data_IF_154980898405
#
_entry.id   IF_154980898405
#
_cell.length_a   1.000
_cell.length_b   1.000
_cell.length_c   1.000
_cell.angle_alpha   90.00
_cell.angle_beta   90.00
_cell.angle_gamma   90.00
#
_symmetry.space_group_name_H-M   'P 1'
#
loop_
_entity.id
_entity.type
_entity.pdbx_description
1 polymer ?
#
# COMPACT_ATOMS: atom_id res chain seq x y z
N UNK A 1 6.27 -51.14 8.19
CA UNK A 1 5.65 -50.54 6.64
C UNK A 1 6.58 -49.29 6.55
N UNK A 2 7.44 -48.62 7.87
CA UNK A 2 8.38 -47.83 7.03
C UNK A 2 9.80 -47.72 7.05
N UNK A 3 9.98 -49.19 7.60
CA UNK A 3 11.48 -49.14 6.73
C UNK A 3 12.12 -49.72 5.98
N UNK A 4 11.10 -50.63 5.00
CA UNK A 4 11.19 -51.30 3.51
C UNK A 4 11.02 -50.51 2.74
N UNK A 5 10.83 -48.89 2.65
CA UNK A 5 10.38 -47.52 1.25
C UNK A 5 11.69 -47.17 1.49
N UNK A 6 13.07 -47.36 2.83
CA UNK A 6 14.16 -46.79 2.91
C UNK A 6 15.31 -47.87 2.03
N UNK A 7 14.63 -49.40 2.03
CA UNK A 7 15.48 -50.01 1.27
C UNK A 7 16.20 -50.40 -0.15
N UNK A 8 14.55 -49.75 -1.00
CA UNK A 8 13.93 -50.24 -2.06
C UNK A 8 14.43 -48.69 -2.88
N UNK A 9 14.28 -47.04 -2.55
CA UNK A 9 14.72 -46.60 -2.57
C UNK A 9 16.28 -45.56 -2.52
N UNK A 10 17.09 -45.85 -3.52
CA UNK A 10 18.40 -46.23 -3.21
C UNK A 10 18.85 -44.89 -1.92
N UNK A 11 19.73 -44.74 -1.51
CA UNK A 11 20.90 -44.02 -0.37
C UNK A 11 21.21 -42.75 -0.97
N UNK A 12 22.02 -43.09 -2.94
CA UNK A 12 22.03 -41.65 -3.38
C UNK A 12 20.91 -40.38 -3.68
N UNK A 13 19.75 -40.99 -3.86
CA UNK A 13 18.61 -40.05 -4.11
C UNK A 13 18.13 -39.13 -2.85
N UNK A 14 18.11 -39.70 -1.67
CA UNK A 14 17.95 -38.68 -0.54
C UNK A 14 18.81 -38.44 -0.30
N UNK A 15 19.99 -37.90 -0.28
CA UNK A 15 21.15 -37.48 -0.25
C UNK A 15 21.49 -36.36 -0.95
N UNK A 16 21.09 -36.76 -2.43
CA UNK A 16 20.51 -35.72 -3.51
C UNK A 16 19.81 -34.46 -3.34
N UNK A 17 18.44 -34.95 -2.35
CA UNK A 17 17.22 -34.24 -2.53
C UNK A 17 17.85 -33.77 -1.07
N UNK A 18 18.42 -34.17 0.13
CA UNK A 18 18.97 -32.83 1.42
C UNK A 18 20.06 -32.30 0.09
N UNK A 19 20.84 -32.64 -0.23
CA UNK A 19 21.90 -31.35 -0.86
C UNK A 19 21.27 -30.76 -1.82
N UNK A 20 20.48 -30.70 -2.69
CA UNK A 20 19.58 -29.77 -3.30
C UNK A 20 18.35 -28.91 -2.29
N UNK A 21 17.89 -29.44 -1.23
CA UNK A 21 17.30 -28.81 -0.33
C UNK A 21 18.19 -27.83 0.46
N UNK A 22 19.25 -28.22 0.86
CA UNK A 22 20.35 -27.60 1.61
C UNK A 22 20.71 -26.50 0.68
N UNK A 23 21.39 -26.35 -0.30
CA UNK A 23 21.24 -25.37 -1.62
C UNK A 23 20.65 -24.16 -1.38
N UNK A 24 19.10 -24.74 -2.17
CA UNK A 24 18.30 -24.28 -2.93
C UNK A 24 17.20 -23.50 -0.83
N UNK A 25 17.51 -23.99 -0.06
CA UNK A 25 16.99 -23.55 0.98
C UNK A 25 18.11 -22.76 1.97
N UNK A 26 19.49 -23.28 1.89
CA UNK A 26 20.18 -22.70 3.23
C UNK A 26 21.12 -21.49 2.35
N UNK A 27 20.92 -21.27 0.65
CA UNK A 27 21.46 -19.73 -0.06
C UNK A 27 20.84 -18.52 0.48
N UNK A 28 19.64 -18.41 -0.14
CA UNK A 28 18.82 -17.24 0.65
C UNK A 28 18.80 -16.57 2.26
N UNK A 29 18.95 -18.30 2.33
CA UNK A 29 18.96 -18.14 4.54
C UNK A 29 20.60 -17.32 4.97
N UNK A 30 21.72 -17.70 3.99
CA UNK A 30 23.10 -17.14 4.24
C UNK A 30 22.82 -15.80 4.27
N UNK A 31 22.47 -15.66 2.77
CA UNK A 31 22.83 -14.00 2.63
C UNK A 31 21.77 -13.17 3.54
N UNK A 32 20.66 -13.81 3.79
CA UNK A 32 19.92 -12.93 4.83
C UNK A 32 20.66 -12.67 5.91
N UNK A 33 21.00 -13.84 6.43
CA UNK A 33 21.99 -13.99 8.04
C UNK A 33 23.05 -12.55 7.52
N UNK A 34 24.17 -12.77 7.07
CA UNK A 34 24.86 -11.97 6.56
C UNK A 34 24.76 -10.32 6.60
N UNK A 35 23.74 -10.16 5.92
CA UNK A 35 23.45 -9.12 5.65
C UNK A 35 22.60 -8.10 7.21
N UNK A 36 22.08 -8.88 7.76
CA UNK A 36 21.02 -8.92 9.43
C UNK A 36 22.46 -8.41 10.04
N UNK A 37 23.47 -9.26 10.04
CA UNK A 37 24.94 -9.13 11.09
C UNK A 37 24.98 -7.51 10.69
N UNK A 38 25.34 -7.00 9.19
CA UNK A 38 26.27 -6.23 8.89
C UNK A 38 24.61 -4.96 9.17
N UNK A 39 23.75 -5.17 10.17
CA UNK A 39 22.89 -3.45 9.95
C UNK A 39 22.87 -3.53 11.21
N UNK A 40 23.40 -3.79 12.49
CA UNK A 40 23.20 -3.21 13.85
C UNK A 40 22.14 -2.99 14.25
N UNK A 41 20.91 -3.61 13.71
CA UNK A 41 19.60 -3.41 14.53
C UNK A 41 19.53 -4.92 15.35
N UNK A 42 19.75 -4.98 16.71
CA UNK A 42 18.74 -5.97 17.38
C UNK A 42 16.97 -6.24 16.87
N UNK A 43 17.35 -6.61 15.92
CA UNK A 43 15.74 -7.44 15.38
C UNK A 43 15.34 -8.65 15.26
N UNK A 44 14.14 -8.96 15.03
CA UNK A 44 13.76 -10.48 15.10
C UNK A 44 13.92 -11.20 14.12
N UNK A 45 15.05 -10.93 13.21
CA UNK A 45 16.00 -11.51 11.92
C UNK A 45 17.00 -11.75 12.50
N UNK A 46 17.85 -11.25 13.61
CA UNK A 46 18.97 -11.18 14.25
C UNK A 46 18.64 -12.63 15.31
N UNK A 47 18.41 -12.58 16.07
CA UNK A 47 17.59 -13.45 16.65
C UNK A 47 17.25 -14.71 16.04
N UNK A 48 16.66 -15.15 14.92
CA UNK A 48 16.45 -16.11 14.49
C UNK A 48 17.27 -16.32 13.75
N UNK A 49 18.59 -15.66 13.03
CA UNK A 49 19.77 -15.82 12.66
C UNK A 49 20.81 -16.54 13.92
N UNK A 50 20.71 -16.14 14.65
CA UNK A 50 21.80 -16.84 16.21
C UNK A 50 20.91 -17.93 16.34
N UNK A 51 19.57 -18.24 16.08
CA UNK A 51 19.21 -19.57 16.56
C UNK A 51 18.74 -20.66 15.45
N UNK A 52 19.31 -20.46 14.55
CA UNK A 52 19.66 -21.13 13.65
C UNK A 52 20.74 -21.56 13.14
N UNK A 53 22.04 -20.62 13.61
CA UNK A 53 23.63 -21.20 13.54
C UNK A 53 23.40 -21.86 14.74
N UNK A 54 23.09 -21.55 15.69
CA UNK A 54 22.96 -22.57 16.95
C UNK A 54 22.56 -24.09 16.80
N UNK A 55 21.45 -24.17 15.97
CA UNK A 55 20.67 -25.35 15.56
C UNK A 55 21.53 -26.38 14.59
N UNK A 56 22.66 -24.98 13.32
CA UNK A 56 23.33 -25.81 12.74
C UNK A 56 24.91 -26.52 13.48
N UNK A 57 25.53 -25.45 14.56
CA UNK A 57 26.53 -26.36 15.29
C UNK A 57 26.07 -27.18 15.98
N UNK A 58 24.83 -27.94 16.78
CA UNK A 58 24.31 -29.19 17.50
C UNK A 58 24.09 -30.18 16.32
N UNK A 59 24.50 -29.69 15.31
CA UNK A 59 23.84 -30.73 13.91
C UNK A 59 22.72 -31.07 13.81
N UNK A 60 21.69 -30.34 14.11
CA UNK A 60 20.40 -29.79 13.67
C UNK A 60 19.86 -29.13 12.69
N UNK A 61 20.21 -29.65 11.59
CA UNK A 61 19.88 -29.37 10.27
C UNK A 61 18.91 -29.18 9.55
N UNK A 62 17.66 -30.29 10.32
CA UNK A 62 16.36 -30.12 9.81
C UNK A 62 15.75 -28.87 10.58
N UNK A 63 15.73 -28.90 11.69
CA UNK A 63 15.06 -27.90 12.80
C UNK A 63 15.59 -26.46 12.45
N UNK A 64 17.24 -26.27 11.81
CA UNK A 64 17.41 -24.72 11.21
C UNK A 64 17.00 -24.37 10.48
N UNK A 65 16.79 -25.76 9.10
CA UNK A 65 15.91 -25.53 7.82
C UNK A 65 14.78 -24.73 8.00
N UNK A 66 13.76 -25.49 9.16
CA UNK A 66 12.56 -24.74 8.75
C UNK A 66 12.01 -24.10 10.12
N UNK A 67 13.00 -23.27 11.08
CA UNK A 67 12.73 -22.18 11.45
C UNK A 67 13.32 -20.99 10.19
N UNK A 68 14.44 -21.36 9.29
CA UNK A 68 14.79 -20.15 8.26
C UNK A 68 13.82 -20.20 7.17
N UNK A 69 12.80 -20.82 7.05
CA UNK A 69 12.00 -21.18 6.12
C UNK A 69 10.73 -20.67 6.42
N UNK A 70 10.35 -21.18 7.76
CA UNK A 70 9.10 -20.11 8.05
C UNK A 70 9.63 -18.64 8.43
N UNK A 71 10.48 -18.26 8.64
CA UNK A 71 11.04 -17.08 8.65
C UNK A 71 11.24 -16.58 7.38
N UNK A 72 11.78 -16.59 6.43
CA UNK A 72 11.44 -16.47 4.96
C UNK A 72 10.29 -16.13 4.16
N UNK A 73 9.09 -16.90 4.94
CA UNK A 73 8.09 -17.20 3.81
C UNK A 73 7.13 -15.88 4.71
N UNK A 74 7.56 -16.08 6.40
CA UNK A 74 6.56 -14.82 7.19
C UNK A 74 7.25 -13.38 6.03
N UNK A 75 8.74 -13.06 6.26
CA UNK A 75 9.22 -12.27 5.66
C UNK A 75 8.80 -11.76 4.52
N UNK A 76 8.55 -12.67 3.42
CA UNK A 76 7.21 -12.52 2.12
C UNK A 76 6.04 -12.41 2.26
N UNK A 77 5.71 -12.64 3.36
CA UNK A 77 3.61 -11.85 3.68
C UNK A 77 3.79 -10.71 3.73
N UNK A 78 5.21 -10.50 4.65
CA UNK A 78 5.19 -9.18 4.90
C UNK A 78 5.58 -7.67 3.73
N UNK A 79 6.49 -8.38 3.12
CA UNK A 79 6.82 -7.44 2.04
C UNK A 79 5.44 -7.27 0.90
N UNK A 80 4.45 -8.45 0.89
CA UNK A 80 3.97 -8.09 -0.15
C UNK A 80 2.43 -7.52 0.89
N UNK A 81 2.07 -7.23 1.62
CA UNK A 81 1.51 -6.61 2.59
C UNK A 81 1.94 -5.09 2.39
N UNK A 82 3.12 -4.95 2.51
CA UNK A 82 3.65 -3.48 2.70
C UNK A 82 3.00 -3.24 1.12
N UNK A 83 3.83 -3.91 0.44
CA UNK A 83 3.85 -3.39 -1.06
C UNK A 83 2.29 -3.23 -2.29
N UNK A 84 1.60 -4.14 -1.13
CA UNK A 84 0.02 -3.66 -1.51
C UNK A 84 -0.79 -2.55 -0.95
N UNK A 85 -0.15 -2.32 0.39
CA UNK A 85 -0.66 -1.01 1.08
C UNK A 85 -0.36 0.20 0.44
N UNK A 86 1.22 0.60 -0.23
CA UNK A 86 1.68 0.88 -1.08
C UNK A 86 1.25 1.27 -2.27
N UNK A 87 0.50 0.27 -2.95
CA UNK A 87 0.09 0.57 -4.69
C UNK A 87 -1.19 1.21 -4.12
N UNK A 88 -2.02 1.23 -3.14
CA UNK A 88 -3.20 1.33 -2.89
C UNK A 88 -3.13 3.01 -2.66
N UNK A 89 -2.43 3.61 -1.77
CA UNK A 89 -2.57 4.49 -1.72
C UNK A 89 -1.95 5.03 -2.76
N UNK A 90 -1.30 5.19 -3.90
CA UNK A 90 -0.34 5.31 -5.12
C UNK A 90 -1.63 5.98 -6.09
N UNK A 91 -2.60 4.55 -6.37
CA UNK A 91 -3.61 4.48 -6.83
C UNK A 91 -5.03 5.39 -6.34
N UNK A 92 -5.14 5.96 -5.51
CA UNK A 92 -6.02 6.91 -4.93
C UNK A 92 -5.43 8.39 -5.20
N UNK A 93 -3.81 8.68 -5.43
CA UNK A 93 -3.33 9.65 -5.57
C UNK A 93 -3.25 9.82 -7.52
N UNK A 94 -2.74 8.55 -8.38
CA UNK A 94 -3.36 8.52 -9.94
C UNK A 94 -5.01 9.04 -9.94
N UNK A 95 -5.70 8.53 -9.42
CA UNK A 95 -7.17 9.19 -9.63
C UNK A 95 -7.73 10.77 -9.07
N UNK A 96 -6.59 11.59 -8.38
CA UNK A 96 -6.65 12.43 -8.59
C UNK A 96 -7.11 13.16 -10.26
N UNK A 97 -7.93 14.21 -10.27
CA UNK A 97 -8.30 15.00 -11.09
C UNK A 97 -6.86 16.24 -11.44
N UNK A 98 -6.44 16.47 -13.03
CA UNK A 98 -5.79 16.79 -13.11
C UNK A 98 -5.96 17.97 -13.35
N UNK A 99 -7.17 18.40 -14.32
CA UNK A 99 -7.47 19.93 -14.68
C UNK A 99 -8.71 20.02 -13.92
N UNK A 100 -8.59 21.29 -13.75
CA UNK A 100 -10.15 22.03 -13.31
C UNK A 100 -10.42 23.07 -14.28
N UNK A 101 -12.02 22.94 -14.86
CA UNK A 101 -12.82 23.90 -15.17
C UNK A 101 -13.04 25.12 -13.91
N UNK A 102 -12.70 26.39 -14.34
CA UNK A 102 -13.11 27.49 -13.74
C UNK A 102 -14.36 28.06 -14.34
N UNK A 103 -14.93 29.01 -13.73
CA UNK A 103 -16.69 29.70 -13.79
C UNK A 103 -16.58 30.43 -15.26
N UNK A 104 -15.12 31.14 -16.20
CA UNK A 104 -15.12 31.34 -17.04
C UNK A 104 -15.66 29.80 -18.78
N UNK A 105 -15.01 28.95 -18.18
CA UNK A 105 -15.42 27.96 -18.83
C UNK A 105 -13.65 27.73 -19.04
N UNK A 106 -12.56 28.44 -18.89
CA UNK A 106 -11.02 27.83 -19.30
C UNK A 106 -10.55 26.34 -18.48
N UNK A 107 -9.98 25.84 -19.13
CA UNK A 107 -9.76 24.32 -18.15
C UNK A 107 -8.36 24.51 -17.95
N UNK A 108 -7.94 24.63 -16.53
CA UNK A 108 -6.35 24.66 -16.27
C UNK A 108 -5.69 23.61 -15.21
N UNK A 109 -4.50 23.31 -15.11
CA UNK A 109 -4.50 22.61 -14.46
C UNK A 109 -4.56 22.52 -12.68
N UNK A 110 -4.86 21.99 -11.96
CA UNK A 110 -5.81 21.63 -10.34
C UNK A 110 -4.66 22.64 -10.21
N UNK A 111 -3.14 22.49 -10.04
CA UNK A 111 -2.22 23.15 -9.49
C UNK A 111 -2.01 24.84 -9.43
N UNK A 112 -2.68 25.70 -10.62
CA UNK A 112 -2.52 26.93 -10.97
C UNK A 112 -4.23 27.31 -10.24
N UNK A 113 -4.94 26.77 -9.81
CA UNK A 113 -6.39 26.72 -9.17
C UNK A 113 -5.81 27.88 -7.80
N UNK A 114 -6.50 28.78 -7.88
CA UNK A 114 -5.75 29.50 -6.39
C UNK A 114 -7.46 29.55 -5.34
N UNK A 115 -6.73 29.68 -4.44
CA UNK A 115 -8.15 29.90 -3.34
C UNK A 115 -8.89 31.13 -3.23
N UNK A 116 -10.74 30.68 -3.32
CA UNK A 116 -11.56 31.48 -3.87
C UNK A 116 -11.87 31.52 -5.13
N UNK A 117 -11.10 30.98 -6.01
CA UNK A 117 -11.63 30.96 -7.41
C UNK A 117 -12.73 29.83 -7.66
N UNK A 118 -13.86 30.01 -8.27
CA UNK A 118 -15.02 28.90 -8.41
C UNK A 118 -14.49 28.31 -9.92
N UNK A 119 -14.89 26.88 -9.24
CA UNK A 119 -14.94 25.70 -10.30
C UNK A 119 -16.15 25.27 -10.47
N UNK A 120 -16.00 24.41 -11.69
CA UNK A 120 -17.44 24.14 -12.38
C UNK A 120 -17.07 22.52 -12.57
N UNK A 121 -18.21 21.75 -11.95
CA UNK A 121 -18.32 20.57 -11.87
C UNK A 121 -19.57 19.55 -12.37
N UNK A 122 -19.35 19.05 -13.13
CA UNK A 122 -20.58 18.71 -14.24
C UNK A 122 -20.70 16.79 -13.26
N UNK A 123 -22.04 16.40 -13.96
CA UNK A 123 -22.50 15.24 -13.44
C UNK A 123 -20.98 13.97 -14.16
N UNK A 124 -20.65 13.19 -13.03
CA UNK A 124 -19.68 12.65 -13.38
C UNK A 124 -18.06 13.02 -13.31
N UNK A 125 -18.18 14.10 -13.20
CA UNK A 125 -16.75 14.32 -13.10
C UNK A 125 -16.10 14.42 -11.89
N UNK A 126 -14.65 14.34 -11.40
CA UNK A 126 -14.68 14.18 -9.93
C UNK A 126 -14.45 15.07 -9.21
N UNK A 127 -14.56 15.81 -8.21
CA UNK A 127 -13.95 17.02 -7.20
C UNK A 127 -12.75 17.39 -7.52
N UNK A 128 -12.24 18.09 -8.07
CA UNK A 128 -10.68 18.63 -8.12
C UNK A 128 -9.98 19.18 -7.07
N UNK A 129 -10.84 20.04 -6.55
CA UNK A 129 -10.19 20.77 -5.29
C UNK A 129 -10.85 20.68 -4.08
N UNK A 130 -10.70 21.00 -2.44
CA UNK A 130 -11.78 21.52 -1.77
C UNK A 130 -12.29 22.61 -1.59
N UNK A 131 -13.53 22.94 -1.19
CA UNK A 131 -14.14 24.03 -1.54
C UNK A 131 -15.46 23.70 -1.25
N UNK A 132 -16.68 25.19 -1.44
CA UNK A 132 -18.07 25.33 -0.51
C UNK A 132 -18.51 25.38 -1.77
N UNK A 133 -19.68 24.87 -1.91
CA UNK A 133 -20.89 24.72 -2.73
C UNK A 133 -21.57 26.49 -3.17
N UNK A 134 -20.94 27.09 -3.86
CA UNK A 134 -21.62 28.65 -4.13
C UNK A 134 -23.12 28.66 -5.36
N UNK A 135 -23.46 27.23 -6.03
CA UNK A 135 -24.49 27.61 -7.13
C UNK A 135 -24.78 26.01 -7.59
N UNK A 136 -26.02 25.64 -7.30
CA UNK A 136 -26.49 24.30 -7.83
C UNK A 136 -26.28 23.35 -6.94
N UNK A 137 -27.15 22.21 -7.31
CA UNK A 137 -27.31 20.65 -5.79
C UNK A 137 -27.06 19.54 -6.56
N UNK A 138 -26.10 18.76 -6.25
CA UNK A 138 -26.28 17.49 -6.64
C UNK A 138 -25.74 16.40 -5.45
N UNK A 139 -25.65 15.08 -5.99
CA UNK A 139 -25.31 14.08 -5.09
C UNK A 139 -23.68 13.82 -5.16
N UNK A 140 -22.92 13.38 -4.20
CA UNK A 140 -21.58 13.52 -4.54
C UNK A 140 -21.15 12.13 -3.75
N UNK A 141 -20.52 11.20 -4.13
CA UNK A 141 -20.28 10.13 -3.83
C UNK A 141 -18.49 10.59 -3.09
N UNK A 142 -18.76 10.20 -1.79
CA UNK A 142 -17.45 10.94 -0.34
C UNK A 142 -16.87 9.19 -0.52
N UNK A 143 -16.92 7.88 -0.90
CA UNK A 143 -16.52 6.80 -0.22
C UNK A 143 -15.05 6.45 -0.49
N UNK A 144 -14.26 7.36 -1.53
CA UNK A 144 -13.09 7.72 -0.99
C UNK A 144 -12.71 8.14 -0.21
N UNK A 145 -13.15 8.97 0.71
CA UNK A 145 -12.55 10.08 2.16
C UNK A 145 -13.33 9.43 3.17
N UNK A 146 -14.37 9.33 3.30
CA UNK A 146 -15.65 8.72 4.25
C UNK A 146 -15.30 7.15 4.22
N UNK A 147 -15.01 6.51 3.40
CA UNK A 147 -15.53 4.98 3.83
C UNK A 147 -17.16 4.75 3.58
N UNK A 148 -18.41 6.03 3.49
CA UNK A 148 -19.37 5.87 3.47
C UNK A 148 -20.08 5.32 1.87
N UNK A 149 -20.62 4.31 1.85
CA UNK A 149 -21.12 4.02 0.42
C UNK A 149 -22.56 4.80 -0.18
N UNK A 150 -23.28 5.76 0.60
CA UNK A 150 -24.39 6.12 0.02
C UNK A 150 -23.60 7.67 -0.15
N UNK A 151 -24.30 7.97 -1.29
CA UNK A 151 -24.02 9.27 -2.07
C UNK A 151 -24.75 10.41 -1.21
N UNK A 152 -23.96 11.47 -0.75
CA UNK A 152 -24.63 12.66 0.27
C UNK A 152 -24.70 13.83 -0.84
N UNK A 153 -25.98 14.00 -0.52
CA UNK A 153 -26.56 15.26 -1.33
C UNK A 153 -25.97 16.40 -0.87
N UNK A 154 -26.01 17.14 -1.71
CA UNK A 154 -24.84 18.61 -1.82
C UNK A 154 -25.62 20.10 -2.13
N UNK A 155 -26.14 21.09 -1.19
CA UNK A 155 -26.73 21.89 -1.22
C UNK A 155 -25.55 23.37 -1.24
N UNK A 156 -26.43 24.81 -1.72
CA UNK A 156 -25.54 25.90 -1.30
C UNK A 156 -25.00 25.67 -0.14
N UNK A 157 -23.82 26.55 -0.06
CA UNK A 157 -22.95 26.50 1.67
C UNK A 157 -22.18 24.88 2.19
N UNK A 158 -22.54 23.77 1.66
CA UNK A 158 -21.83 22.79 2.13
C UNK A 158 -20.28 22.40 1.68
N UNK A 159 -19.94 21.62 2.13
CA UNK A 159 -18.56 21.72 1.62
C UNK A 159 -18.50 20.07 1.17
N UNK A 160 -17.47 20.26 0.21
CA UNK A 160 -16.92 19.04 -1.13
C UNK A 160 -15.56 18.99 -1.27
N UNK A 161 -14.86 17.70 -0.96
CA UNK A 161 -14.11 17.46 -0.68
C UNK A 161 -13.37 16.91 -1.89
N UNK A 162 -11.79 16.86 -2.55
CA UNK A 162 -11.05 16.50 -3.49
C UNK A 162 -10.86 15.08 -3.50
N UNK A 163 -11.11 14.45 -4.76
CA UNK A 163 -11.08 13.65 -5.15
C UNK A 163 -12.45 12.59 -5.03
N UNK A 164 -13.51 13.36 -4.39
CA UNK A 164 -15.10 12.56 -4.56
C UNK A 164 -15.59 13.06 -5.64
N UNK A 165 -16.55 12.09 -6.45
CA UNK A 165 -17.25 11.79 -7.57
C UNK A 165 -18.32 12.60 -7.38
N UNK A 166 -19.06 13.57 -8.15
CA UNK A 166 -20.02 14.23 -8.54
C UNK A 166 -21.40 13.39 -9.19
N UNK A 167 -21.83 13.03 -9.22
CA UNK A 167 -23.10 11.77 -9.60
C UNK A 167 -24.16 12.35 -10.38
N UNK A 168 -24.96 13.52 -10.36
CA UNK A 168 -26.54 13.81 -11.14
C UNK A 168 -26.33 15.19 -11.26
N UNK A 169 -26.42 16.48 -10.18
CA UNK A 169 -26.12 17.80 -10.39
C UNK A 169 -25.11 18.65 -11.35
N UNK A 170 -25.51 19.65 -11.69
CA UNK A 170 -23.93 20.67 -11.75
C UNK A 170 -23.96 21.43 -10.29
N UNK A 171 -22.51 21.93 -10.29
CA UNK A 171 -22.10 22.32 -8.94
C UNK A 171 -21.40 23.51 -9.19
N UNK A 172 -21.08 24.40 -8.83
CA UNK A 172 -20.01 25.55 -8.73
C UNK A 172 -19.49 25.91 -7.12
N UNK A 173 -18.45 25.42 -7.44
CA UNK A 173 -17.60 25.00 -5.89
C UNK A 173 -16.04 26.14 -5.73
N UNK A 174 -16.52 27.24 -5.04
CA UNK A 174 -15.76 27.95 -4.39
C UNK A 174 -14.46 27.59 -4.19
N UNK A 175 -13.19 27.17 -4.42
CA UNK A 175 -12.17 26.40 -3.84
C UNK A 175 -11.78 27.28 -2.01
N UNK A 176 -11.68 26.25 -1.34
CA UNK A 176 -11.10 26.61 -0.36
C UNK A 176 -9.77 26.33 0.34
N UNK A 177 -9.00 25.12 -0.41
CA UNK A 177 -7.87 25.28 0.07
C UNK A 177 -6.79 24.69 -1.65
N UNK A 178 -5.80 24.93 -1.67
CA UNK A 178 -5.25 24.53 -2.81
C UNK A 178 -4.89 23.12 -2.58
N UNK A 179 -3.96 22.36 -3.81
CA UNK A 179 -4.37 20.84 -3.93
C UNK A 179 -2.90 20.37 -2.66
N UNK A 180 -2.06 21.17 -2.36
CA UNK A 180 -0.92 20.71 -1.16
C UNK A 180 -1.79 20.59 -0.14
N UNK A 181 -2.81 21.46 -0.23
CA UNK A 181 -3.56 21.49 1.48
C UNK A 181 -4.80 20.89 1.50
N UNK A 182 -5.11 20.40 0.72
CA UNK A 182 -6.46 19.36 0.31
C UNK A 182 -6.58 18.20 1.18
N UNK A 183 -7.82 17.84 1.53
CA UNK A 183 -7.96 16.92 2.56
C UNK A 183 -7.77 15.42 2.19
N UNK A 184 -7.14 15.39 0.60
CA UNK A 184 -7.20 13.97 -0.13
C UNK A 184 -5.25 13.75 0.29
N UNK A 185 -4.53 14.97 -0.03
CA UNK A 185 -3.09 15.28 0.38
C UNK A 185 -2.70 15.26 1.71
N UNK A 186 -3.69 15.59 2.29
CA UNK A 186 -3.29 15.29 4.03
C UNK A 186 -3.92 14.10 4.51
N UNK A 187 -4.47 13.11 4.00
CA UNK A 187 -4.34 11.78 4.70
C UNK A 187 -3.16 10.64 3.73
N UNK A 188 -3.27 11.24 2.23
CA UNK A 188 -1.81 10.54 1.84
C UNK A 188 -0.41 10.89 2.42
N UNK A 189 -0.53 11.72 3.36
CA UNK A 189 1.08 12.48 3.90
C UNK A 189 0.83 11.52 5.18
N UNK A 190 -0.48 11.54 5.58
CA UNK A 190 -0.40 10.57 7.04
C UNK A 190 -0.56 9.18 6.62
N UNK A 191 -0.78 8.61 5.69
CA UNK A 191 -0.61 7.57 5.55
C UNK A 191 1.08 6.60 5.41
N UNK A 192 1.72 8.49 4.58
CA UNK A 192 3.04 8.00 4.33
C UNK A 192 4.04 8.56 5.75
N UNK A 193 3.76 8.91 6.52
CA UNK A 193 4.32 9.28 7.84
C UNK A 193 4.34 8.02 8.53
N UNK A 194 2.62 7.17 8.37
CA UNK A 194 2.68 5.99 9.55
C UNK A 194 3.34 4.52 9.13
N UNK A 195 3.80 4.66 7.82
CA UNK A 195 4.32 3.83 7.10
C UNK A 195 6.33 4.01 7.27
N UNK A 196 6.70 5.19 8.05
CA UNK A 196 7.81 5.53 8.08
C UNK A 196 7.97 5.12 9.66
#
# INVERSE_FOLDING_TARGET
MAGLLSSVMGAPIAKWLYFVSLIAGGAPVAASAVQSVLKRKISISLLVTVAAVGALYLGQIAEAAAVMFFFALAEAFEEFGEARSQKAVAALLESAPKIARLKDGTEVPVEQVREGQIVKIRPGDMVPLDGVVVEGESSIDEATITGESIPKEKYRSEIVYAGTQNLSGYLEVKVTKTIADSTLQKIVTLIKQAQK
#
